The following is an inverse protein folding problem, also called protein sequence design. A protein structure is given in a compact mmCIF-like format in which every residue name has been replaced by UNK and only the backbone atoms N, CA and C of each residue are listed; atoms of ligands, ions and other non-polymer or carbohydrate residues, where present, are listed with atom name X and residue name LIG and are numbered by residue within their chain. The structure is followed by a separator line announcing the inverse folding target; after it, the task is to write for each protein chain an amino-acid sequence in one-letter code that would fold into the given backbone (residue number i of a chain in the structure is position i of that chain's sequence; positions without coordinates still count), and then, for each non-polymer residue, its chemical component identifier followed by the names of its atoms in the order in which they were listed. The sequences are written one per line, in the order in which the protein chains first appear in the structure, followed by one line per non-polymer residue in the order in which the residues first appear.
data_IF_261607018241
#
_entry.id   IF_261607018241
#
_cell.length_a   1.000
_cell.length_b   1.000
_cell.length_c   1.000
_cell.angle_alpha   90.00
_cell.angle_beta   90.00
_cell.angle_gamma   90.00
#
_symmetry.space_group_name_H-M   'P 1'
#
loop_
_entity.id
_entity.type
_entity.pdbx_description
1 polymer ?
#
# COMPACT_ATOMS: atom_id res chain seq x y z
N UNK A 1 18.25 0.19 7.02
CA UNK A 1 17.57 -1.40 6.08
C UNK A 1 17.05 -1.72 7.13
N UNK A 2 15.03 -1.16 7.20
CA UNK A 2 14.31 -1.72 8.31
C UNK A 2 13.27 -2.56 7.87
N UNK A 3 12.59 -3.73 8.39
CA UNK A 3 11.36 -4.80 7.93
C UNK A 3 10.05 -3.86 8.79
N UNK A 4 9.20 -3.12 7.95
CA UNK A 4 8.13 -2.82 8.44
C UNK A 4 6.88 -3.63 8.41
N UNK A 5 5.78 -3.88 9.28
CA UNK A 5 4.93 -5.37 8.93
C UNK A 5 3.29 -4.59 8.89
N UNK A 6 3.01 -4.72 7.62
CA UNK A 6 1.71 -4.22 7.78
C UNK A 6 0.20 -5.55 6.81
N UNK A 7 -0.82 -5.13 7.55
CA UNK A 7 -1.83 -6.02 7.04
C UNK A 7 -2.72 -5.48 6.06
N UNK A 8 -3.41 -6.20 5.07
CA UNK A 8 -3.94 -5.93 3.94
C UNK A 8 -4.94 -7.19 3.73
N UNK A 9 -6.01 -6.51 3.21
CA UNK A 9 -7.40 -7.51 2.72
C UNK A 9 -6.87 -8.37 1.83
N UNK A 10 -7.66 -9.35 1.10
CA UNK A 10 -7.57 -10.34 0.33
C UNK A 10 -6.51 -9.76 -1.29
N UNK A 11 -7.55 -8.92 -1.88
CA UNK A 11 -7.72 -8.51 -3.24
C UNK A 11 -6.59 -7.47 -3.19
N UNK A 12 -5.75 -6.39 -2.39
CA UNK A 12 -5.25 -5.88 -2.33
C UNK A 12 -3.57 -6.45 -2.35
N UNK A 13 -3.63 -7.40 -1.50
CA UNK A 13 -2.30 -8.51 -1.58
C UNK A 13 -2.42 -9.17 -2.59
N UNK A 14 -3.29 -9.77 -3.18
CA UNK A 14 -3.20 -10.51 -4.42
C UNK A 14 -2.39 -9.92 -5.28
N UNK A 15 -2.96 -8.68 -5.23
CA UNK A 15 -2.64 -7.47 -6.42
C UNK A 15 -1.15 -7.02 -6.11
N UNK A 16 -0.67 -7.02 -4.91
CA UNK A 16 0.86 -6.70 -5.17
C UNK A 16 1.42 -8.49 -5.11
N UNK A 17 0.94 -9.13 -4.73
CA UNK A 17 1.98 -10.75 -5.06
C UNK A 17 2.41 -10.71 -6.10
N UNK A 18 1.58 -10.35 -7.04
CA UNK A 18 1.27 -10.83 -8.76
C UNK A 18 1.72 -9.29 -9.37
N UNK A 19 2.56 -8.64 -8.43
CA UNK A 19 3.16 -7.31 -9.07
C UNK A 19 1.96 -6.47 -9.64
N UNK A 20 1.29 -6.36 -10.22
CA UNK A 20 -0.12 -5.15 -10.26
C UNK A 20 -0.68 -4.09 -9.65
N UNK A 21 0.38 -4.37 -8.99
CA UNK A 21 -0.33 -3.30 -8.25
C UNK A 21 1.07 -2.57 -7.25
N UNK A 22 2.14 -2.01 -7.42
CA UNK A 22 3.16 -1.28 -7.47
C UNK A 22 3.32 0.18 -6.67
N UNK A 23 1.84 0.67 -6.32
CA UNK A 23 1.56 2.08 -5.32
C UNK A 23 0.84 1.48 -4.41
N UNK A 24 0.99 1.70 -2.77
CA UNK A 24 0.55 1.56 -2.39
C UNK A 24 0.06 2.88 -1.19
N UNK A 25 -0.98 3.25 -1.24
CA UNK A 25 -1.33 4.93 -0.25
C UNK A 25 -1.93 4.16 0.98
N UNK A 26 -1.13 5.26 1.82
CA UNK A 26 -1.58 5.51 3.03
C UNK A 26 -1.39 6.62 4.04
N UNK A 27 -2.10 7.08 4.78
CA UNK A 27 -1.79 8.03 5.70
C UNK A 27 -0.62 8.33 6.02
N UNK A 28 0.19 9.78 6.25
CA UNK A 28 1.08 9.19 6.52
C UNK A 28 1.45 10.04 8.30
N UNK A 29 0.63 8.99 8.66
CA UNK A 29 0.96 8.74 10.57
C UNK A 29 1.75 8.16 10.53
N UNK A 30 2.13 8.76 12.07
CA UNK A 30 3.64 8.78 12.55
C UNK A 30 4.33 7.28 12.70
N UNK A 31 3.82 6.16 12.52
CA UNK A 31 3.85 4.89 11.99
C UNK A 31 4.73 4.96 10.42
N UNK A 32 3.88 5.38 9.22
CA UNK A 32 4.45 5.87 8.49
C UNK A 32 5.58 6.45 8.05
N UNK A 33 6.12 7.53 8.68
CA UNK A 33 6.95 8.51 8.83
C UNK A 33 7.89 7.98 9.26
N UNK A 34 8.14 6.77 9.50
CA UNK A 34 9.41 6.25 9.72
C UNK A 34 9.53 5.22 8.95
N UNK A 35 9.40 5.32 7.79
CA UNK A 35 9.45 4.20 6.47
C UNK A 35 10.85 5.18 5.53
N UNK A 36 11.76 4.65 5.23
CA UNK A 36 12.79 5.51 4.23
C UNK A 36 12.65 4.79 3.02
N UNK A 37 13.45 4.80 2.13
CA UNK A 37 13.91 4.19 0.78
C UNK A 37 14.62 3.22 1.05
N UNK A 38 14.50 2.59 0.18
CA UNK A 38 15.71 0.91 0.60
C UNK A 38 14.92 0.09 1.60
N UNK A 39 13.88 0.72 2.85
CA UNK A 39 13.54 -0.23 3.74
C UNK A 39 12.55 -0.90 3.00
N UNK A 40 12.57 -2.81 3.73
CA UNK A 40 11.28 -3.41 2.94
C UNK A 40 10.05 -3.43 4.14
N UNK A 41 8.76 -3.34 3.21
CA UNK A 41 7.57 -3.84 3.52
C UNK A 41 6.97 -5.43 3.57
N UNK A 42 6.85 -6.04 4.83
CA UNK A 42 6.28 -7.04 4.76
C UNK A 42 4.59 -6.54 5.18
N UNK A 43 4.17 -7.44 3.82
CA UNK A 43 2.44 -7.47 3.93
C UNK A 43 2.11 -9.05 4.39
N UNK A 44 1.20 -9.14 5.12
CA UNK A 44 0.53 -10.18 5.39
C UNK A 44 -1.03 -10.26 5.00
N UNK A 45 -2.09 -10.94 4.46
CA UNK A 45 -3.25 -11.18 4.40
C UNK A 45 -3.59 -11.59 5.59
N UNK A 46 -4.89 -10.92 6.00
CA UNK A 46 -6.05 -10.57 7.01
C UNK A 46 -6.17 -11.90 7.63
N UNK A 47 -6.35 -12.40 6.21
CA UNK A 47 -8.04 -13.73 6.75
C UNK A 47 -6.42 -14.91 6.31
N UNK A 48 -5.33 -14.82 6.18
CA UNK A 48 -4.37 -15.80 6.15
C UNK A 48 -3.00 -15.58 6.35
N UNK A 49 -2.91 -15.14 7.87
CA UNK A 49 -1.10 -14.07 7.91
C UNK A 49 0.02 -14.98 7.36
N UNK A 50 -0.10 -16.43 7.29
CA UNK A 50 0.98 -17.17 6.63
C UNK A 50 1.59 -16.70 5.41
N UNK A 51 0.20 -16.06 4.48
CA UNK A 51 0.92 -16.15 3.29
C UNK A 51 1.15 -14.40 3.18
N UNK A 52 2.56 -14.22 3.16
CA UNK A 52 3.26 -12.87 3.02
C UNK A 52 3.61 -12.75 2.03
N UNK A 53 4.30 -10.87 1.34
CA UNK A 53 5.16 -10.59 0.36
C UNK A 53 5.58 -9.91 0.79
N UNK A 54 7.06 -9.47 0.64
CA UNK A 54 8.34 -8.55 0.73
C UNK A 54 8.32 -8.00 -0.24
N UNK A 55 8.05 -6.26 -0.11
CA UNK A 55 8.84 -5.25 -0.94
C UNK A 55 9.52 -4.64 -0.58
N UNK A 56 10.72 -4.00 -1.33
CA UNK A 56 11.57 -2.59 -1.30
C UNK A 56 10.74 -1.34 -1.63
N UNK A 57 10.87 -0.69 -0.59
CA UNK A 57 10.45 1.09 -1.02
C UNK A 57 11.44 1.96 -1.70
N UNK A 58 10.66 2.11 -3.12
CA UNK A 58 11.93 2.24 -4.04
C UNK A 58 11.57 4.00 -4.39
N UNK A 59 10.01 5.29 -3.68
CA UNK A 59 10.13 6.16 -3.92
C UNK A 59 9.13 7.06 -2.86
N UNK A 60 8.77 7.64 -2.67
CA UNK A 60 7.48 8.52 -1.93
C UNK A 60 6.80 9.56 -3.00
N UNK A 61 5.35 9.15 -2.74
CA UNK A 61 4.49 10.54 -3.30
C UNK A 61 4.06 11.02 -2.17
N UNK A 62 3.91 12.69 -1.42
CA UNK A 62 3.32 12.83 -0.71
C UNK A 62 2.26 14.25 -1.13
N UNK A 63 1.33 14.16 -0.41
CA UNK A 63 -0.35 15.11 -1.14
C UNK A 63 -0.07 15.68 0.13
N UNK A 64 -0.64 17.04 -0.05
CA UNK A 64 -1.31 17.50 1.75
C UNK A 64 -2.40 17.54 1.53
N UNK A 65 -3.36 16.85 0.74
CA UNK A 65 -4.81 16.59 0.55
C UNK A 65 -5.06 15.25 -0.15
N UNK A 66 -5.97 14.85 0.11
CA UNK A 66 -6.65 13.52 0.09
C UNK A 66 -7.14 13.91 -1.50
N UNK A 67 -7.70 14.82 -2.11
CA UNK A 67 -7.92 15.51 -3.36
C UNK A 67 -6.84 15.56 -4.18
N UNK A 68 -5.91 15.71 -3.49
CA UNK A 68 -4.27 16.23 -4.53
C UNK A 68 -3.72 15.06 -4.95
N UNK A 69 -3.99 13.96 -3.91
CA UNK A 69 -3.04 12.51 -3.91
C UNK A 69 -4.36 12.00 -5.48
N UNK A 70 -6.03 11.83 -4.72
CA UNK A 70 -6.65 11.07 -6.42
C UNK A 70 -6.42 11.98 -7.70
N UNK A 71 -5.89 13.08 -8.07
CA UNK A 71 -5.90 13.67 -9.40
C UNK A 71 -4.85 13.11 -9.50
N UNK A 72 -3.30 12.61 -8.67
CA UNK A 72 -2.33 11.66 -9.27
C UNK A 72 -2.65 10.51 -9.84
N UNK A 73 -3.79 9.97 -9.00
CA UNK A 73 -3.78 8.06 -9.66
C UNK A 73 -4.37 8.18 -11.22
N UNK A 74 -4.02 7.36 -11.75
CA UNK A 74 -4.25 7.62 -13.29
C UNK A 74 -6.31 6.98 -12.60
N UNK A 75 -6.81 7.35 -13.94
CA UNK A 75 -8.22 6.87 -13.66
C UNK A 75 -8.44 5.40 -14.66
N UNK A 76 -7.78 4.34 -13.74
CA UNK A 76 -8.09 3.39 -13.80
C UNK A 76 -9.44 2.90 -12.84
N UNK A 77 -10.72 2.60 -13.45
CA UNK A 77 -11.47 2.02 -13.14
C UNK A 77 -11.74 2.12 -11.77
N UNK A 78 -12.73 2.56 -10.90
CA UNK A 78 -12.71 3.12 -9.75
C UNK A 78 -14.11 1.79 -9.50
N UNK A 79 -13.44 0.28 -9.15
CA UNK A 79 -14.88 -0.51 -8.14
C UNK A 79 -14.72 0.00 -6.92
N UNK A 80 -15.15 1.81 -6.73
CA UNK A 80 -16.07 1.82 -5.53
C UNK A 80 -16.98 0.98 -5.24
N UNK A 81 -16.98 0.17 -4.48
CA UNK A 81 -18.36 -0.81 -3.92
C UNK A 81 -18.52 0.18 -2.79
N UNK A 82 -20.18 0.69 -3.15
CA UNK A 82 -20.67 1.29 -2.19
C UNK A 82 -21.34 0.17 -1.38
N UNK A 83 -20.86 -0.46 -0.09
CA UNK A 83 -21.94 -1.24 0.93
C UNK A 83 -23.04 0.08 1.17
N UNK A 84 -24.20 -0.85 1.48
CA UNK A 84 -25.34 0.23 2.11
C UNK A 84 -24.89 -0.54 3.51
#
# INVERSE_FOLDING_TARGET
MTIHKMKLSANPFEKIASGKKIIESRLYDEKRQLINIGDHIEFSRNDKPDEKVITIVKAFYRYATFEGFLTFLPSTSAEIQKTN
#
